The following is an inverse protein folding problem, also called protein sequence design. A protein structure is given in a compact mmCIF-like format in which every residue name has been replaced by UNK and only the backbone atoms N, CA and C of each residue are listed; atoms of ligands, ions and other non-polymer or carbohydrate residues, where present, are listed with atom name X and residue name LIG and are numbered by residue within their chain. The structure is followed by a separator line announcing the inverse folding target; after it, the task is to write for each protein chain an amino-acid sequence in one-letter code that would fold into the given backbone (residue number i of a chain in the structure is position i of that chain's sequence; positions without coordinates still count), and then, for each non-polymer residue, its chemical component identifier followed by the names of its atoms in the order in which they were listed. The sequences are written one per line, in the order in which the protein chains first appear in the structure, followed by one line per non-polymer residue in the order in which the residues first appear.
data_IF_963221189762
#
_entry.id   IF_963221189762
#
_cell.length_a   1.000
_cell.length_b   1.000
_cell.length_c   1.000
_cell.angle_alpha   90.00
_cell.angle_beta   90.00
_cell.angle_gamma   90.00
#
_symmetry.space_group_name_H-M   'P 1'
#
loop_
_entity.id
_entity.type
_entity.pdbx_description
1 polymer ?
#
# COMPACT_ATOMS: atom_id res chain seq x y z
N UNK A 1 -8.64 -15.98 -11.57
CA UNK A 1 -9.05 -14.41 -12.37
C UNK A 1 -8.98 -13.86 -11.37
N UNK A 2 -7.17 -12.45 -11.67
CA UNK A 2 -7.62 -11.59 -10.54
C UNK A 2 -8.26 -10.32 -10.75
N UNK A 3 -9.15 -10.04 -9.86
CA UNK A 3 -9.78 -8.83 -10.52
C UNK A 3 -9.28 -7.73 -10.85
N UNK A 4 -8.93 -7.25 -11.71
CA UNK A 4 -7.98 -5.77 -12.30
C UNK A 4 -8.33 -4.90 -11.30
N UNK A 5 -7.46 -4.50 -10.63
CA UNK A 5 -7.06 -3.44 -10.08
C UNK A 5 -7.58 -1.86 -11.31
N UNK A 6 -8.29 -0.89 -11.27
CA UNK A 6 -8.09 0.45 -11.63
C UNK A 6 -7.50 1.54 -11.37
N UNK A 7 -6.24 2.07 -11.96
CA UNK A 7 -5.44 3.15 -11.35
C UNK A 7 -5.89 4.21 -12.39
N UNK A 8 -6.65 5.26 -12.11
CA UNK A 8 -7.60 6.45 -12.58
C UNK A 8 -7.05 8.25 -11.56
N UNK A 9 -6.57 8.64 -12.67
CA UNK A 9 -6.77 10.46 -12.08
C UNK A 9 -8.09 10.82 -12.21
N UNK A 10 -8.71 11.19 -10.89
CA UNK A 10 -10.01 12.22 -11.32
C UNK A 10 -9.73 13.35 -9.93
N UNK A 11 -10.33 14.48 -10.91
CA UNK A 11 -9.09 15.87 -10.65
C UNK A 11 -10.04 16.76 -9.43
N UNK A 12 -11.38 16.13 -9.57
CA UNK A 12 -12.46 16.54 -8.53
C UNK A 12 -12.89 15.75 -8.38
N UNK A 13 -13.91 16.13 -7.85
CA UNK A 13 -15.48 15.40 -7.29
C UNK A 13 -16.47 14.78 -8.04
N UNK A 14 -16.37 16.20 -8.66
CA UNK A 14 -17.77 15.61 -10.10
C UNK A 14 -16.48 14.45 -10.93
N UNK A 15 -15.85 14.68 -11.60
CA UNK A 15 -14.65 13.44 -12.17
C UNK A 15 -15.14 11.99 -11.50
N UNK A 16 -14.43 12.38 -10.52
CA UNK A 16 -14.63 11.05 -9.32
C UNK A 16 -16.24 10.07 -9.11
N UNK A 17 -17.41 11.26 -9.02
CA UNK A 17 -18.88 10.57 -8.96
C UNK A 17 -18.86 10.30 -10.00
N UNK A 18 -18.64 10.87 -11.42
CA UNK A 18 -19.02 10.53 -12.82
C UNK A 18 -18.21 8.94 -12.72
N UNK A 19 -16.98 8.46 -12.36
CA UNK A 19 -16.37 7.65 -12.86
C UNK A 19 -16.76 6.34 -11.78
N UNK A 20 -17.15 6.49 -10.63
CA UNK A 20 -17.94 5.80 -9.31
C UNK A 20 -18.79 5.17 -10.06
N UNK A 21 -19.90 6.31 -10.55
CA UNK A 21 -21.61 5.58 -11.01
C UNK A 21 -21.12 4.92 -12.23
N UNK A 22 -20.33 4.75 -12.87
CA UNK A 22 -20.27 3.97 -14.43
C UNK A 22 -18.99 2.47 -14.40
N UNK A 23 -18.28 2.68 -13.59
CA UNK A 23 -17.28 1.59 -13.19
C UNK A 23 -17.44 1.18 -11.44
N UNK A 24 -17.72 2.28 -10.51
CA UNK A 24 -18.36 1.07 -9.54
C UNK A 24 -18.89 0.17 -9.04
N UNK A 25 -19.64 -0.07 -7.69
CA UNK A 25 -18.89 0.10 -6.72
C UNK A 25 -17.70 -0.61 -6.71
N UNK A 26 -16.36 -0.23 -6.15
CA UNK A 26 -15.18 -1.02 -5.66
C UNK A 26 -15.47 -0.75 -3.85
N UNK A 27 -14.68 -2.24 -3.68
CA UNK A 27 -14.55 -2.67 -1.97
C UNK A 27 -13.69 -1.76 -1.46
N UNK A 28 -12.47 -1.58 -2.05
CA UNK A 28 -11.71 -0.95 -1.71
C UNK A 28 -10.85 0.40 -2.81
N UNK A 29 -10.79 1.18 -2.19
CA UNK A 29 -10.07 2.73 -2.91
C UNK A 29 -9.30 2.87 -2.04
N UNK A 30 -7.77 3.74 -2.61
CA UNK A 30 -6.51 4.17 -2.24
C UNK A 30 -6.17 5.72 -2.54
N UNK A 31 -5.93 6.31 -2.13
CA UNK A 31 -5.26 7.77 -2.50
C UNK A 31 -4.32 8.18 -1.82
N UNK A 32 -3.81 10.13 -2.40
CA UNK A 32 -3.25 10.08 -1.64
C UNK A 32 -3.44 11.39 -0.71
N UNK A 33 -2.74 11.69 0.48
CA UNK A 33 -3.55 12.82 1.50
C UNK A 33 -2.22 13.86 1.19
N UNK A 34 -0.96 13.72 1.17
CA UNK A 34 -0.04 14.18 1.58
C UNK A 34 0.45 14.14 -0.19
N UNK A 35 1.22 15.80 -0.61
CA UNK A 35 2.18 15.90 -1.67
C UNK A 35 3.20 16.09 -1.31
N UNK A 36 4.34 15.64 -1.64
CA UNK A 36 3.91 14.28 -2.74
C UNK A 36 3.85 13.07 -2.19
N UNK A 37 2.90 12.02 -2.87
CA UNK A 37 2.85 10.84 -2.43
C UNK A 37 3.45 10.04 -3.10
N UNK A 38 4.45 9.43 -2.62
CA UNK A 38 5.50 8.20 -3.47
C UNK A 38 4.74 7.62 -4.10
N UNK A 39 5.06 7.44 -5.23
CA UNK A 39 4.51 6.36 -6.20
C UNK A 39 2.66 6.41 -6.49
N UNK A 40 2.11 7.73 -6.50
CA UNK A 40 0.86 7.80 -7.06
C UNK A 40 1.43 8.97 -7.77
N UNK A 41 0.13 9.41 -8.85
CA UNK A 41 0.38 10.54 -9.02
C UNK A 41 -0.45 11.89 -8.64
N UNK A 42 -0.56 13.10 -8.75
CA UNK A 42 -1.62 13.99 -8.56
C UNK A 42 -3.06 13.70 -8.30
N UNK A 43 -3.87 13.89 -7.30
CA UNK A 43 -5.00 13.09 -7.49
C UNK A 43 -5.37 11.43 -8.30
N UNK A 44 -4.36 10.90 -7.96
CA UNK A 44 -4.38 9.40 -8.44
C UNK A 44 -5.32 8.79 -7.18
N UNK A 45 -6.39 7.63 -8.06
CA UNK A 45 -6.73 6.71 -7.28
C UNK A 45 -6.24 5.54 -8.00
N UNK A 46 -6.22 4.27 -7.17
CA UNK A 46 -6.36 3.33 -7.36
C UNK A 46 -7.44 2.45 -6.32
N UNK A 47 -8.21 1.62 -7.60
CA UNK A 47 -9.52 0.94 -7.03
C UNK A 47 -9.35 -0.41 -7.26
N UNK A 48 -9.83 -1.38 -6.26
CA UNK A 48 -10.07 -2.72 -6.32
C UNK A 48 -11.06 -3.39 -5.66
N UNK A 49 -11.19 -5.34 -5.78
CA UNK A 49 -12.42 -5.72 -5.24
C UNK A 49 -11.27 -6.74 -3.94
N UNK A 50 -10.22 -6.73 -4.23
CA UNK A 50 -9.12 -7.51 -3.56
C UNK A 50 -7.71 -6.90 -2.68
N UNK A 51 -8.25 -6.58 -0.93
CA UNK A 51 -7.14 -5.64 -0.44
C UNK A 51 -5.64 -6.02 -0.89
N UNK A 52 -5.27 -7.06 -1.01
CA UNK A 52 -3.65 -7.79 -1.67
C UNK A 52 -3.65 -7.12 -3.29
N UNK A 53 -4.27 -6.62 -3.93
CA UNK A 53 -4.40 -6.73 -5.40
C UNK A 53 -4.22 -4.93 -5.23
N UNK A 54 -4.47 -4.38 -4.44
CA UNK A 54 -4.70 -2.51 -4.76
C UNK A 54 -3.29 -2.15 -3.78
N UNK A 55 -2.43 -3.00 -2.91
CA UNK A 55 -1.55 -2.75 -1.87
C UNK A 55 -0.42 -3.18 -3.07
N UNK A 56 -0.46 -4.52 -3.70
CA UNK A 56 0.62 -4.95 -4.78
C UNK A 56 0.13 -3.96 -6.11
N UNK A 57 -0.71 -3.25 -6.30
CA UNK A 57 -0.64 -1.94 -7.78
C UNK A 57 -0.54 -0.77 -7.24
N UNK A 58 -0.77 -0.52 -5.75
CA UNK A 58 0.30 0.51 -4.91
C UNK A 58 1.84 0.91 -5.35
N UNK A 59 2.08 -0.49 -4.92
CA UNK A 59 4.08 -0.78 -5.45
C UNK A 59 4.51 -0.92 -6.76
N UNK A 60 3.79 -1.13 -7.40
CA UNK A 60 3.81 -1.49 -8.71
C UNK A 60 4.55 -2.72 -8.94
N UNK A 61 3.89 -3.88 -8.31
CA UNK A 61 4.78 -5.12 -7.85
C UNK A 61 4.80 -5.67 -9.16
N UNK A 62 4.14 -6.19 -9.77
CA UNK A 62 3.95 -6.84 -11.01
C UNK A 62 4.72 -6.13 -12.56
N UNK A 63 4.56 -4.42 -12.08
CA UNK A 63 5.14 -3.74 -13.04
C UNK A 63 7.04 -3.95 -13.26
N UNK A 64 6.79 -4.08 -12.18
CA UNK A 64 8.28 -4.10 -11.28
C UNK A 64 8.86 -5.38 -10.82
N UNK A 65 8.18 -6.22 -11.40
CA UNK A 65 8.55 -7.43 -11.35
C UNK A 65 8.84 -7.85 -10.06
N UNK A 66 8.56 -7.17 -9.28
CA UNK A 66 9.03 -7.46 -7.72
C UNK A 66 8.85 -8.68 -6.94
N UNK A 67 9.69 -9.71 -6.36
CA UNK A 67 9.59 -10.45 -5.85
C UNK A 67 10.23 -10.34 -4.68
N UNK A 68 9.78 -11.33 -3.38
CA UNK A 68 10.20 -11.72 -1.67
C UNK A 68 11.63 -12.89 -2.01
N UNK A 69 12.68 -12.41 -1.90
CA UNK A 69 13.70 -13.66 -1.77
C UNK A 69 14.48 -13.92 -0.15
N UNK A 70 14.84 -15.14 -0.31
CA UNK A 70 15.78 -14.92 0.88
C UNK A 70 16.68 -14.03 0.40
N UNK A 71 16.98 -13.09 1.76
CA UNK A 71 18.61 -12.38 1.48
C UNK A 71 19.68 -13.45 2.16
N UNK A 72 20.70 -13.51 1.78
CA UNK A 72 21.83 -14.60 1.44
C UNK A 72 22.47 -13.96 2.87
N UNK A 73 21.70 -14.01 4.31
CA UNK A 73 22.59 -13.31 5.34
C UNK A 73 23.32 -14.40 5.96
N UNK A 74 24.66 -15.08 5.66
CA UNK A 74 25.57 -15.60 6.76
C UNK A 74 24.99 -15.71 8.06
N UNK A 75 24.91 -16.42 8.51
CA UNK A 75 24.24 -16.58 9.84
C UNK A 75 25.26 -16.31 10.65
N UNK A 76 26.54 -17.44 10.41
CA UNK A 76 27.38 -17.39 10.45
C UNK A 76 28.41 -16.31 11.10
N UNK A 77 28.00 -15.49 10.04
CA UNK A 77 29.39 -14.09 9.99
C UNK A 77 28.75 -13.40 11.29
N UNK A 78 29.65 -13.53 12.41
CA UNK A 78 29.05 -12.42 13.73
C UNK A 78 30.33 -11.17 13.62
N UNK A 79 31.36 -10.79 12.41
CA UNK A 79 32.11 -9.85 12.20
C UNK A 79 31.38 -8.27 11.90
N UNK A 80 30.15 -8.64 11.37
CA UNK A 80 29.22 -7.18 10.88
C UNK A 80 28.57 -7.08 12.23
N UNK A 81 28.20 -6.26 12.65
CA UNK A 81 27.43 -5.02 13.77
C UNK A 81 26.14 -5.37 12.86
N UNK A 82 25.36 -6.05 13.79
CA UNK A 82 23.85 -6.49 13.29
C UNK A 82 22.94 -5.73 13.51
N UNK A 83 21.93 -5.13 12.90
CA UNK A 83 21.01 -4.42 13.63
C UNK A 83 20.27 -5.57 13.84
N UNK A 84 19.81 -5.54 15.08
CA UNK A 84 18.71 -6.83 15.29
C UNK A 84 17.54 -6.66 15.14
N UNK A 85 16.62 -5.61 14.19
CA UNK A 85 15.66 -5.33 13.76
C UNK A 85 15.13 -5.99 12.08
N UNK A 86 16.46 -6.06 11.67
CA UNK A 86 16.01 -7.05 10.28
C UNK A 86 16.11 -8.46 9.99
N UNK A 87 15.05 -8.78 9.41
CA UNK A 87 14.75 -10.50 9.21
C UNK A 87 15.13 -10.93 7.45
N UNK A 88 15.84 -11.81 7.46
CA UNK A 88 15.86 -13.05 6.33
C UNK A 88 15.76 -12.72 5.15
N UNK A 89 14.73 -11.83 4.96
CA UNK A 89 14.02 -11.71 3.49
C UNK A 89 14.31 -10.22 2.86
N UNK A 90 14.17 -10.05 1.79
CA UNK A 90 14.57 -8.84 0.83
C UNK A 90 13.27 -8.64 -0.48
N UNK A 91 12.95 -7.69 -0.61
CA UNK A 91 12.12 -7.79 -1.77
C UNK A 91 13.26 -6.72 -2.84
N UNK A 92 12.96 -7.74 -4.39
CA UNK A 92 14.03 -7.72 -5.25
C UNK A 92 13.29 -6.27 -6.09
N UNK A 93 13.75 -5.21 -6.61
CA UNK A 93 13.35 -4.22 -7.79
C UNK A 93 12.61 -3.73 -6.93
N UNK A 94 12.74 -3.38 -5.37
CA UNK A 94 12.18 -2.43 -4.40
C UNK A 94 12.22 -1.02 -4.86
N UNK A 95 11.25 0.14 -4.96
CA UNK A 95 10.98 1.31 -5.50
C UNK A 95 11.75 2.30 -5.16
N UNK A 96 12.51 3.22 -5.89
CA UNK A 96 13.79 3.76 -5.09
C UNK A 96 13.09 4.98 -4.50
N UNK A 97 11.84 5.24 -5.01
CA UNK A 97 10.83 6.01 -4.46
C UNK A 97 10.84 5.97 -2.83
N UNK A 98 9.96 4.62 -2.44
CA UNK A 98 9.67 4.03 -1.09
C UNK A 98 11.51 4.28 0.08
N UNK A 99 12.23 4.73 -0.62
CA UNK A 99 13.68 4.82 0.38
C UNK A 99 13.53 5.60 0.70
N UNK A 100 13.18 6.45 1.34
CA UNK A 100 13.04 7.93 1.90
C UNK A 100 11.60 7.58 3.26
N UNK A 101 11.00 6.59 3.02
CA UNK A 101 9.62 6.74 3.28
C UNK A 101 9.70 5.69 5.16
N UNK A 102 9.32 6.28 5.61
CA UNK A 102 9.67 5.57 7.03
C UNK A 102 8.63 4.72 7.57
N UNK A 103 8.71 3.77 7.05
CA UNK A 103 7.65 2.23 7.22
C UNK A 103 8.40 0.79 8.35
N UNK A 104 7.94 0.45 9.34
CA UNK A 104 8.58 -0.37 9.99
C UNK A 104 8.41 -1.93 9.63
N UNK A 105 7.85 -1.98 8.29
CA UNK A 105 7.86 -3.10 7.41
C UNK A 105 9.11 -3.64 6.77
N UNK A 106 9.49 -2.24 6.01
CA UNK A 106 11.22 -2.81 5.23
C UNK A 106 11.78 -1.35 5.71
N UNK A 107 13.20 -2.00 5.29
CA UNK A 107 13.75 -0.54 5.25
C UNK A 107 14.36 0.07 3.71
N UNK A 108 15.36 0.73 3.75
CA UNK A 108 15.74 1.37 1.75
C UNK A 108 16.37 0.22 1.21
N UNK A 109 16.30 0.01 0.15
CA UNK A 109 16.52 -1.07 -0.76
C UNK A 109 15.54 -2.16 -1.14
N UNK A 110 14.66 -2.15 0.27
CA UNK A 110 13.43 -3.73 0.20
C UNK A 110 13.93 -4.46 1.46
N UNK A 111 15.11 -3.94 2.29
CA UNK A 111 15.32 -5.24 3.28
C UNK A 111 14.54 -4.83 4.37
N UNK A 112 13.87 -6.38 4.57
CA UNK A 112 12.58 -6.35 5.24
C UNK A 112 13.15 -6.63 6.91
N UNK A 113 12.22 -5.79 8.13
CA UNK A 113 12.47 -5.89 9.35
C UNK A 113 11.96 -7.08 9.63
N UNK A 114 12.48 -7.28 11.54
CA UNK A 114 11.57 -8.31 12.29
C UNK A 114 10.38 -7.98 12.83
N UNK A 115 9.51 -6.88 12.43
CA UNK A 115 8.35 -6.67 12.20
C UNK A 115 7.56 -7.65 11.28
N UNK A 116 7.91 -7.84 10.39
CA UNK A 116 7.46 -8.47 9.19
C UNK A 116 7.02 -9.84 9.48
N UNK A 117 8.58 -10.74 10.24
CA UNK A 117 8.25 -12.22 10.99
C UNK A 117 7.64 -12.00 12.02
N UNK A 118 7.31 -11.36 13.01
CA UNK A 118 6.49 -11.46 14.43
C UNK A 118 5.33 -11.07 13.85
N UNK A 119 4.70 -10.23 12.52
CA UNK A 119 3.60 -10.12 12.28
C UNK A 119 3.10 -11.57 11.37
N UNK A 120 4.20 -12.37 10.73
CA UNK A 120 4.06 -13.56 10.35
C UNK A 120 3.63 -14.89 11.37
N UNK A 121 4.40 -14.35 12.81
CA UNK A 121 3.73 -15.28 13.59
C UNK A 121 2.42 -15.09 14.17
N UNK A 122 2.31 -13.53 14.52
CA UNK A 122 0.89 -13.75 14.93
C UNK A 122 0.02 -13.64 14.04
N UNK A 123 0.12 -13.82 12.54
CA UNK A 123 -0.63 -14.43 12.29
C UNK A 123 -1.32 -16.28 11.63
N UNK A 124 -0.27 -16.37 12.20
CA UNK A 124 -0.27 -18.16 12.43
C UNK A 124 0.17 -18.25 10.91
N UNK A 125 1.24 -17.72 10.10
CA UNK A 125 1.50 -18.50 8.80
C UNK A 125 3.03 -19.07 9.30
N UNK A 126 2.88 -19.23 8.08
CA UNK A 126 4.08 -19.69 7.56
C UNK A 126 5.40 -19.04 7.30
N UNK A 127 6.86 -19.39 7.78
CA UNK A 127 7.76 -18.42 7.26
C UNK A 127 8.33 -18.30 5.88
N UNK A 128 7.11 -18.85 5.24
CA UNK A 128 7.69 -19.04 3.97
C UNK A 128 7.78 -18.05 3.07
N UNK A 129 7.76 -17.92 1.45
CA UNK A 129 7.43 -16.56 0.86
C UNK A 129 6.22 -16.04 0.37
N UNK A 130 4.84 -17.22 0.94
CA UNK A 130 3.83 -16.64 0.89
C UNK A 130 3.39 -15.61 1.85
N UNK A 131 3.77 -16.57 3.33
CA UNK A 131 3.31 -15.78 4.23
C UNK A 131 4.05 -14.65 4.94
N UNK A 132 5.62 -14.56 4.94
CA UNK A 132 6.02 -13.40 4.32
C UNK A 132 5.52 -12.19 3.56
N UNK A 133 5.38 -12.45 2.49
CA UNK A 133 4.40 -11.82 1.55
C UNK A 133 2.92 -11.31 1.93
N UNK A 134 2.22 -11.80 2.65
CA UNK A 134 1.20 -12.01 3.59
C UNK A 134 1.14 -10.70 4.52
N UNK A 135 2.46 -11.51 5.74
CA UNK A 135 2.56 -10.41 6.74
C UNK A 135 3.04 -8.91 6.39
N UNK A 136 4.17 -8.95 5.42
CA UNK A 136 4.28 -7.71 4.91
C UNK A 136 3.27 -6.54 4.25
N UNK A 137 2.06 -7.23 3.38
CA UNK A 137 1.09 -6.23 2.98
C UNK A 137 -0.10 -6.09 4.16
N UNK A 138 0.24 -7.06 5.25
CA UNK A 138 -0.61 -6.65 6.41
C UNK A 138 -0.09 -5.80 7.52
N UNK A 139 0.71 -5.51 7.57
CA UNK A 139 1.71 -4.31 8.31
C UNK A 139 1.76 -3.26 7.25
N UNK A 140 1.77 -3.53 6.16
CA UNK A 140 1.88 -2.36 4.85
C UNK A 140 0.71 -1.57 5.12
N UNK A 141 -0.32 -2.10 4.88
CA UNK A 141 -2.00 -1.61 5.59
C UNK A 141 -2.08 -0.85 6.39
N UNK A 142 -1.47 -0.98 7.56
CA UNK A 142 -1.50 -0.11 8.92
C UNK A 142 -0.52 0.59 8.88
N UNK A 143 0.44 0.92 7.79
CA UNK A 143 0.92 2.08 8.11
C UNK A 143 0.84 3.11 6.72
N UNK A 144 -0.55 2.57 5.91
CA UNK A 144 -0.57 3.94 4.54
C UNK A 144 -0.65 4.94 4.92
N UNK A 145 -1.90 5.41 6.28
CA UNK A 145 -1.22 6.32 6.79
C UNK A 145 -0.62 6.95 7.14
N UNK A 146 0.09 6.34 8.00
CA UNK A 146 1.91 7.84 8.24
C UNK A 146 2.28 7.54 7.09
N UNK A 147 2.22 7.07 6.17
CA UNK A 147 3.36 7.32 4.32
C UNK A 147 2.81 7.85 3.91
N UNK A 148 1.32 9.09 4.23
CA UNK A 148 0.74 9.69 3.25
C UNK A 148 -0.35 9.07 2.73
N UNK A 149 -0.89 8.16 2.46
CA UNK A 149 -1.69 7.75 1.63
C UNK A 149 -3.20 7.63 2.49
N UNK A 150 -4.12 7.70 1.73
CA UNK A 150 -5.49 7.86 2.18
C UNK A 150 -5.85 5.92 2.36
N UNK A 151 -6.10 5.39 2.86
CA UNK A 151 -6.64 3.88 2.52
C UNK A 151 -8.24 4.16 2.82
N UNK A 152 -9.18 3.72 2.23
CA UNK A 152 -10.59 3.69 2.22
C UNK A 152 -11.10 1.79 1.91
N UNK A 153 -11.25 1.40 2.97
CA UNK A 153 -11.78 -0.02 3.50
C UNK A 153 -13.20 -0.20 3.25
N UNK A 154 -13.61 -1.12 3.35
CA UNK A 154 -15.28 -1.28 3.43
C UNK A 154 -15.50 -1.26 4.67
N UNK A 155 -16.20 -0.60 5.76
CA UNK A 155 -16.68 -0.34 6.99
C UNK A 155 -17.58 -1.84 7.17
N UNK A 156 -17.70 -2.50 7.96
CA UNK A 156 -18.09 -3.59 8.76
C UNK A 156 -18.86 -4.67 7.95
N UNK A 157 -20.15 -4.67 7.64
CA UNK A 157 -20.36 -5.73 6.30
C UNK A 157 -20.70 -5.02 4.98
N UNK A 158 -20.31 -3.86 4.65
CA UNK A 158 -20.44 -3.19 3.56
C UNK A 158 -19.70 -3.61 2.12
N UNK A 159 -19.98 -3.43 1.09
CA UNK A 159 -19.79 -4.29 -0.14
C UNK A 159 -18.61 -3.18 -0.93
N UNK A 160 -18.41 -2.34 -0.57
CA UNK A 160 -18.18 -0.91 -0.93
C UNK A 160 -16.82 0.01 -0.34
N UNK A 161 -16.40 0.53 -0.88
CA UNK A 161 -15.24 1.23 -0.14
C UNK A 161 -15.88 2.72 0.54
N UNK A 162 -15.46 3.08 1.78
CA UNK A 162 -16.05 3.86 2.81
C UNK A 162 -15.61 5.07 1.79
N UNK A 163 -16.22 5.70 1.23
CA UNK A 163 -15.99 7.19 -0.03
C UNK A 163 -16.23 8.43 0.69
N UNK A 164 -17.61 8.01 1.74
CA UNK A 164 -18.38 9.59 1.87
C UNK A 164 -18.03 10.68 2.65
N UNK A 165 -17.55 10.32 3.73
CA UNK A 165 -16.58 11.41 4.59
C UNK A 165 -15.46 11.87 3.47
N UNK A 166 -14.61 10.86 2.83
CA UNK A 166 -13.82 11.73 2.24
C UNK A 166 -14.07 12.94 0.76
N UNK A 167 -15.28 12.06 0.24
CA UNK A 167 -15.99 13.04 -0.56
C UNK A 167 -16.22 14.66 -0.65
N UNK A 168 -16.88 14.34 0.81
CA UNK A 168 -17.32 15.50 1.39
C UNK A 168 -16.46 16.48 1.53
N UNK A 169 -15.54 16.17 2.72
CA UNK A 169 -14.14 16.95 2.99
C UNK A 169 -13.27 17.47 1.25
N UNK A 170 -13.68 16.69 0.55
CA UNK A 170 -12.63 17.09 -0.16
C UNK A 170 -13.73 18.19 -1.43
N UNK A 171 -14.58 18.05 -0.93
CA UNK A 171 -15.69 19.36 -2.26
C UNK A 171 -16.02 20.55 -1.34
N UNK A 172 -16.00 20.29 -0.13
CA UNK A 172 -15.58 21.98 1.15
C UNK A 172 -14.40 22.47 0.27
N UNK A 173 -13.51 21.89 0.17
CA UNK A 173 -12.32 22.28 -0.18
C UNK A 173 -12.20 22.87 -1.96
N UNK A 174 -12.46 22.33 -2.60
CA UNK A 174 -13.06 22.53 -4.36
C UNK A 174 -14.14 24.08 -3.50
N UNK A 175 -14.69 23.87 -2.82
CA UNK A 175 -16.07 25.19 -2.64
C UNK A 175 -14.96 26.37 -2.32
N UNK A 176 -14.46 26.01 -0.82
CA UNK A 176 -13.39 27.45 -0.97
C UNK A 176 -12.24 27.23 -1.48
N UNK A 177 -11.77 26.81 -2.30
CA UNK A 177 -10.73 27.24 -3.80
C UNK A 177 -11.81 27.97 -4.68
N UNK A 178 -12.98 28.25 -4.53
CA UNK A 178 -13.62 28.43 -5.85
C UNK A 178 -13.92 27.85 -7.07
N UNK A 179 -13.48 26.29 -7.06
CA UNK A 179 -13.38 25.66 -8.38
C UNK A 179 -14.79 25.29 -9.05
N UNK A 180 -15.67 25.12 -7.90
CA UNK A 180 -17.17 24.71 -8.19
C UNK A 180 -17.95 25.70 -8.24
#
# INVERSE_FOLDING_TARGET
MTTACVRKILPNVKDFKTFWKKQGPFRYALTSNEYPPVLLDLEEWIFGQDKQAVLKELMQFSRMKMSFVSAPFNPDNKSILRPDDLCAWKIVHFPEAWNAMVCEGFLPEGQLTRAVVDECIALGLNQDKSGIEQAFFSLLERQLDCMGYVWLPPRGNAKSAFIHEYLDEWRQDEEEAGLL
#
